data_IF_661316125487
#
_entry.id   IF_661316125487
#
_cell.length_a   1.000
_cell.length_b   1.000
_cell.length_c   1.000
_cell.angle_alpha   90.00
_cell.angle_beta   90.00
_cell.angle_gamma   90.00
#
_symmetry.space_group_name_H-M   'P 1'
#
loop_
_entity.id
_entity.type
_entity.pdbx_description
1 polymer ?
#
# COMPACT_ATOMS: atom_id res chain seq x y z
N UNK A 1 29.50 0.63 -19.06
CA UNK A 1 29.54 0.41 -17.73
C UNK A 1 29.16 -1.30 -18.41
N UNK A 2 28.12 -1.85 -18.66
CA UNK A 2 27.65 -2.83 -18.99
C UNK A 2 28.27 -3.90 -20.02
N UNK A 3 29.14 -3.26 -21.30
CA UNK A 3 29.81 -3.69 -22.23
C UNK A 3 31.15 -4.35 -21.44
N UNK A 4 32.19 -3.17 -20.00
CA UNK A 4 33.14 -3.53 -19.91
C UNK A 4 33.11 -4.95 -18.87
N UNK A 5 31.75 -4.84 -18.17
CA UNK A 5 31.49 -5.88 -17.24
C UNK A 5 31.28 -7.13 -17.59
N UNK A 6 30.47 -7.09 -19.33
CA UNK A 6 30.21 -8.30 -19.95
C UNK A 6 31.63 -8.40 -20.52
N UNK A 7 32.43 -7.71 -21.07
CA UNK A 7 34.17 -8.16 -21.79
C UNK A 7 34.90 -8.63 -20.37
N UNK A 8 34.81 -8.77 -18.93
CA UNK A 8 35.69 -8.85 -17.87
C UNK A 8 34.75 -10.33 -17.33
N UNK A 9 33.79 -10.17 -17.49
CA UNK A 9 33.17 -11.78 -17.46
C UNK A 9 33.42 -13.11 -18.31
N UNK A 10 33.44 -12.39 -19.76
CA UNK A 10 33.97 -13.32 -20.99
C UNK A 10 35.66 -13.80 -20.99
N UNK A 11 35.99 -12.82 -20.60
CA UNK A 11 37.29 -12.95 -20.13
C UNK A 11 37.83 -13.61 -18.86
N UNK A 12 37.72 -13.98 -17.77
CA UNK A 12 37.31 -14.44 -16.37
C UNK A 12 37.45 -16.04 -16.36
N UNK A 13 36.68 -16.70 -17.20
CA UNK A 13 36.39 -17.81 -17.20
C UNK A 13 36.74 -18.55 -15.84
N UNK A 14 35.68 -19.48 -15.53
CA UNK A 14 35.81 -20.19 -14.14
C UNK A 14 36.08 -21.96 -15.14
N UNK A 15 36.90 -22.85 -14.79
CA UNK A 15 37.36 -23.57 -15.30
C UNK A 15 35.90 -24.17 -16.21
N UNK A 16 34.78 -24.33 -15.75
CA UNK A 16 33.11 -24.51 -16.32
C UNK A 16 33.07 -23.52 -17.47
N UNK A 17 33.23 -22.39 -17.88
CA UNK A 17 33.18 -21.70 -18.55
C UNK A 17 33.39 -22.33 -19.37
N UNK A 18 34.47 -22.22 -19.74
CA UNK A 18 35.81 -22.33 -20.81
C UNK A 18 35.52 -23.60 -21.69
N UNK A 19 34.77 -24.60 -21.20
CA UNK A 19 34.20 -26.05 -21.84
C UNK A 19 32.41 -25.16 -22.69
N UNK A 20 32.03 -24.03 -22.61
CA UNK A 20 30.49 -23.41 -23.17
C UNK A 20 31.18 -22.85 -24.12
N UNK A 21 30.13 -22.97 -25.43
CA UNK A 21 29.78 -22.27 -26.37
C UNK A 21 29.85 -20.87 -26.12
N UNK A 22 30.44 -20.36 -27.02
CA UNK A 22 30.27 -18.64 -26.76
C UNK A 22 28.93 -17.76 -27.15
N UNK A 23 28.16 -18.61 -27.70
CA UNK A 23 26.79 -18.08 -27.34
C UNK A 23 26.53 -18.46 -26.39
N UNK A 24 26.57 -19.61 -25.20
CA UNK A 24 25.84 -19.74 -24.04
C UNK A 24 26.33 -18.83 -23.03
N UNK A 25 27.71 -18.74 -23.31
CA UNK A 25 28.35 -17.68 -22.26
C UNK A 25 28.43 -16.46 -22.18
N UNK A 26 27.73 -15.64 -23.70
CA UNK A 26 27.27 -14.76 -23.46
C UNK A 26 25.80 -14.43 -22.84
N UNK A 27 25.04 -15.58 -22.99
CA UNK A 27 23.49 -15.22 -22.61
C UNK A 27 24.05 -15.52 -21.39
N UNK A 28 24.85 -16.68 -20.86
CA UNK A 28 24.92 -15.99 -18.85
C UNK A 28 25.30 -15.27 -18.48
N UNK A 29 26.22 -14.55 -19.60
CA UNK A 29 26.80 -12.96 -18.55
C UNK A 29 25.80 -11.74 -18.68
N UNK A 30 24.93 -12.47 -20.00
CA UNK A 30 23.68 -11.21 -19.85
C UNK A 30 22.57 -11.58 -18.76
N UNK A 31 22.19 -12.64 -18.57
CA UNK A 31 21.34 -13.45 -17.44
C UNK A 31 22.06 -12.81 -15.93
N UNK A 32 23.55 -12.98 -15.77
CA UNK A 32 23.92 -12.49 -14.35
C UNK A 32 23.82 -10.86 -14.36
N UNK A 33 23.27 -9.92 -15.41
CA UNK A 33 23.99 -8.62 -15.30
C UNK A 33 21.96 -8.41 -15.16
N UNK A 34 21.14 -8.59 -15.56
CA UNK A 34 19.89 -8.99 -15.57
C UNK A 34 19.21 -9.12 -13.87
N UNK A 35 19.61 -9.88 -13.67
CA UNK A 35 19.35 -10.50 -12.41
C UNK A 35 20.41 -9.89 -10.97
N UNK A 36 21.18 -9.50 -11.70
CA UNK A 36 21.68 -8.63 -10.39
C UNK A 36 21.37 -7.17 -10.46
N UNK A 37 21.38 -6.70 -11.42
CA UNK A 37 20.15 -5.37 -11.71
C UNK A 37 18.87 -5.34 -11.08
N UNK A 38 17.98 -6.72 -11.18
CA UNK A 38 17.16 -6.58 -10.48
C UNK A 38 17.35 -6.95 -8.96
N UNK A 39 17.95 -7.77 -8.47
CA UNK A 39 18.45 -7.71 -6.62
C UNK A 39 18.78 -6.21 -6.55
N UNK A 40 19.66 -5.53 -7.08
CA UNK A 40 19.97 -4.33 -6.73
C UNK A 40 19.12 -3.03 -6.60
N UNK A 41 17.88 -2.95 -7.33
CA UNK A 41 16.68 -2.58 -7.79
C UNK A 41 15.60 -3.07 -6.63
N UNK A 42 15.47 -4.16 -6.40
CA UNK A 42 14.65 -4.98 -5.36
C UNK A 42 15.38 -4.09 -4.03
N UNK A 43 16.50 -4.63 -3.51
CA UNK A 43 16.93 -4.38 -2.24
C UNK A 43 16.85 -2.73 -1.83
N UNK A 44 17.40 -1.65 -2.91
CA UNK A 44 16.83 -0.49 -2.89
C UNK A 44 15.25 -0.23 -2.42
N UNK A 45 14.40 -0.77 -3.17
CA UNK A 45 12.84 -0.36 -3.53
C UNK A 45 12.42 -1.14 -1.62
N UNK A 46 12.56 -2.42 -1.18
CA UNK A 46 12.18 -2.99 -0.24
C UNK A 46 12.67 -2.66 1.14
N UNK A 47 13.58 -1.65 1.04
CA UNK A 47 14.63 -0.80 2.04
C UNK A 47 13.73 0.29 2.17
N UNK A 48 13.57 0.88 1.43
CA UNK A 48 12.42 2.60 1.18
C UNK A 48 11.18 1.76 1.78
N UNK A 49 10.41 1.05 1.09
CA UNK A 49 9.43 0.71 1.80
C UNK A 49 8.84 0.51 3.04
N UNK A 50 10.09 -0.21 3.66
CA UNK A 50 10.03 -1.22 4.84
C UNK A 50 10.17 -0.08 6.21
N UNK A 51 11.02 0.98 5.62
CA UNK A 51 11.01 2.26 6.39
C UNK A 51 10.00 3.22 6.38
N UNK A 52 9.51 3.45 5.42
CA UNK A 52 7.93 3.89 5.27
C UNK A 52 6.99 3.33 6.49
N UNK A 53 6.88 1.77 6.14
CA UNK A 53 5.49 1.42 7.02
C UNK A 53 6.43 1.46 8.22
N UNK A 54 7.25 1.24 8.80
CA UNK A 54 7.60 1.40 9.78
C UNK A 54 7.43 2.73 10.85
N UNK A 55 7.33 4.27 9.76
CA UNK A 55 7.30 5.02 9.98
C UNK A 55 5.59 5.36 9.92
N UNK A 56 4.91 4.58 9.50
CA UNK A 56 3.50 4.60 9.32
C UNK A 56 2.97 3.82 10.42
N UNK A 57 3.10 3.25 10.70
CA UNK A 57 2.82 2.66 12.69
C UNK A 57 2.78 3.48 12.94
N UNK A 58 3.98 4.26 13.43
CA UNK A 58 3.85 5.27 14.71
C UNK A 58 3.17 6.16 14.47
N UNK A 59 2.90 6.54 13.23
CA UNK A 59 2.45 8.25 12.94
C UNK A 59 1.72 8.39 11.31
N UNK A 60 0.63 8.73 11.25
CA UNK A 60 0.07 8.93 9.87
C UNK A 60 -0.13 10.41 9.44
N UNK A 61 0.96 10.83 8.48
CA UNK A 61 1.30 11.80 7.64
C UNK A 61 0.80 11.99 5.95
N UNK A 62 0.31 13.13 6.10
CA UNK A 62 -0.10 13.07 4.45
C UNK A 62 1.45 13.23 3.44
N UNK A 63 2.06 13.29 3.67
CA UNK A 63 2.92 13.44 2.77
C UNK A 63 3.49 11.77 2.60
N UNK A 64 3.53 11.22 3.90
CA UNK A 64 3.95 9.64 3.98
C UNK A 64 2.85 8.86 3.21
N UNK A 65 1.70 9.12 3.12
CA UNK A 65 0.87 8.66 2.78
C UNK A 65 0.62 8.53 0.95
N UNK A 66 1.33 9.83 0.43
CA UNK A 66 1.92 10.19 -0.71
C UNK A 66 2.86 9.22 -1.40
N UNK A 67 4.49 8.84 -0.31
CA UNK A 67 5.13 8.73 -0.38
C UNK A 67 4.86 7.05 -0.63
N UNK A 68 3.71 7.13 0.38
CA UNK A 68 3.00 5.29 0.08
C UNK A 68 2.75 4.60 -1.36
N UNK A 69 1.90 5.60 -1.88
CA UNK A 69 1.11 5.78 -2.89
C UNK A 69 1.98 5.78 -4.52
N UNK A 70 3.53 6.44 -4.15
CA UNK A 70 4.38 6.06 -5.20
C UNK A 70 5.44 4.67 -4.81
N UNK A 71 5.81 4.77 -3.98
CA UNK A 71 6.27 2.99 -3.98
C UNK A 71 5.52 2.28 -4.02
N UNK A 72 3.99 2.30 -3.93
CA UNK A 72 3.18 1.27 -4.35
C UNK A 72 3.37 1.02 -5.97
N UNK A 73 3.37 1.99 -6.85
CA UNK A 73 3.08 2.16 -8.53
C UNK A 73 4.88 1.97 -9.01
N UNK A 74 5.70 2.10 -7.96
CA UNK A 74 7.09 1.64 -8.65
C UNK A 74 7.28 0.18 -8.12
N UNK A 75 7.09 -0.62 -7.22
CA UNK A 75 6.92 -2.02 -6.56
C UNK A 75 6.02 -2.58 -7.50
N UNK A 76 4.95 -2.01 -7.95
CA UNK A 76 3.85 -2.78 -9.18
C UNK A 76 4.41 -2.86 -10.09
N UNK A 77 5.25 -1.71 -10.89
CA UNK A 77 6.18 -1.78 -11.89
C UNK A 77 7.38 -2.71 -11.82
N UNK A 78 7.82 -2.85 -10.84
CA UNK A 78 9.04 -3.91 -10.69
C UNK A 78 9.02 -5.19 -10.57
N UNK A 79 7.51 -5.52 -9.97
CA UNK A 79 6.54 -6.56 -10.19
C UNK A 79 6.95 -7.00 -11.60
N UNK A 80 5.63 -6.19 -12.30
CA UNK A 80 5.65 -6.85 -13.67
C UNK A 80 6.63 -6.99 -14.46
N UNK A 81 7.92 -6.11 -14.35
CA UNK A 81 9.01 -6.04 -14.96
C UNK A 81 9.34 -7.53 -14.63
N UNK A 82 9.78 -8.04 -13.52
CA UNK A 82 10.10 -9.55 -12.69
C UNK A 82 9.01 -10.30 -13.93
N UNK A 83 8.07 -10.38 -13.83
CA UNK A 83 6.87 -11.66 -14.12
C UNK A 83 7.45 -11.54 -15.74
N UNK A 84 7.46 -10.40 -16.31
CA UNK A 84 7.95 -10.26 -17.81
C UNK A 84 8.98 -11.03 -18.26
N UNK A 85 9.82 -10.92 -17.37
CA UNK A 85 11.33 -11.61 -17.37
C UNK A 85 11.28 -13.05 -17.33
N UNK A 86 10.45 -13.61 -15.96
CA UNK A 86 10.38 -14.94 -15.85
C UNK A 86 9.26 -15.78 -17.13
N UNK A 87 8.33 -15.20 -17.49
CA UNK A 87 7.76 -15.61 -18.49
C UNK A 87 8.68 -15.55 -19.61
N UNK A 88 8.89 -14.47 -19.89
CA UNK A 88 10.02 -15.05 -21.30
C UNK A 88 10.61 -15.87 -20.87
N UNK A 89 11.51 -15.88 -20.15
CA UNK A 89 12.30 -17.36 -19.74
C UNK A 89 11.75 -18.48 -19.44
N UNK A 90 10.74 -18.70 -19.12
CA UNK A 90 9.64 -19.96 -19.05
C UNK A 90 9.14 -20.50 -20.80
N UNK A 91 9.04 -19.63 -21.29
CA UNK A 91 8.54 -19.61 -23.05
C UNK A 91 9.73 -20.25 -23.36
N UNK A 92 10.62 -19.71 -23.31
CA UNK A 92 11.82 -20.32 -24.04
C UNK A 92 12.25 -22.19 -23.09
N UNK A 93 12.29 -22.35 -22.04
CA UNK A 93 12.43 -23.01 -21.37
C UNK A 93 11.31 -24.62 -22.01
N UNK A 94 10.04 -24.16 -22.18
CA UNK A 94 9.09 -24.82 -22.79
C UNK A 94 9.53 -25.54 -24.15
N UNK A 95 10.14 -25.02 -24.95
CA UNK A 95 10.22 -25.35 -26.02
C UNK A 95 11.69 -25.84 -26.31
N UNK A 96 11.72 -27.40 -25.96
CA UNK A 96 13.63 -27.92 -26.53
C UNK A 96 13.97 -27.88 -27.95
N UNK A 97 12.90 -27.16 -29.57
CA UNK A 97 13.66 -27.24 -30.46
C UNK A 97 13.77 -25.45 -30.37
N UNK A 98 13.44 -24.45 -29.55
CA UNK A 98 14.01 -23.14 -29.24
C UNK A 98 15.65 -23.53 -28.73
N UNK A 99 15.59 -24.07 -27.34
CA UNK A 99 16.99 -24.40 -26.52
C UNK A 99 17.92 -25.04 -27.40
N UNK A 100 17.27 -26.08 -28.56
CA UNK A 100 18.19 -27.08 -29.57
C UNK A 100 18.71 -25.47 -30.11
N UNK A 101 18.36 -24.75 -31.10
CA UNK A 101 18.63 -23.77 -31.72
C UNK A 101 19.63 -22.81 -31.33
N UNK A 102 19.58 -22.37 -29.94
CA UNK A 102 20.36 -21.53 -29.40
C UNK A 102 21.64 -21.89 -29.57
N UNK A 103 22.31 -22.95 -30.09
CA UNK A 103 23.79 -23.61 -29.86
C UNK A 103 23.80 -23.22 -31.62
N UNK A 104 23.97 -21.52 -31.74
CA UNK A 104 24.31 -20.94 -32.95
C UNK A 104 25.59 -21.68 -33.81
N UNK A 105 26.66 -21.79 -32.89
CA UNK A 105 28.15 -21.94 -33.36
C UNK A 105 28.04 -23.13 -34.45
N UNK A 106 27.37 -24.61 -34.03
CA UNK A 106 27.14 -25.60 -34.49
C UNK A 106 26.60 -25.26 -35.81
N UNK A 107 24.46 -24.70 -35.42
CA UNK A 107 23.96 -23.90 -36.62
C UNK A 107 24.54 -23.62 -37.89
N UNK A 108 25.65 -22.56 -37.56
CA UNK A 108 26.53 -22.43 -38.11
C UNK A 108 27.37 -22.96 -39.35
N UNK A 109 27.73 -23.73 -38.54
CA UNK A 109 28.70 -25.10 -39.15
C UNK A 109 27.83 -25.82 -40.10
N UNK A 110 26.70 -26.27 -39.99
CA UNK A 110 25.64 -26.91 -40.93
C UNK A 110 25.59 -28.39 -40.07
N UNK A 111 25.95 -28.21 -39.03
CA UNK A 111 25.61 -29.80 -38.09
C UNK A 111 24.58 -29.19 -36.79
N UNK A 112 23.53 -29.06 -37.10
CA UNK A 112 22.70 -28.21 -35.70
C UNK A 112 22.50 -29.44 -34.79
N UNK A 113 22.60 -28.88 -33.58
CA UNK A 113 22.17 -29.59 -32.33
C UNK A 113 21.22 -30.63 -32.54
N UNK A 114 21.27 -31.87 -32.07
CA UNK A 114 20.09 -32.70 -31.72
C UNK A 114 19.32 -31.85 -31.01
N UNK A 115 17.75 -32.31 -31.16
CA UNK A 115 16.89 -31.79 -29.92
C UNK A 115 16.91 -31.94 -28.65
N UNK A 116 16.99 -33.39 -28.28
CA UNK A 116 17.57 -33.81 -27.14
C UNK A 116 18.80 -33.89 -26.50
N UNK A 117 19.63 -32.64 -27.26
CA UNK A 117 21.26 -32.33 -26.34
C UNK A 117 21.02 -30.75 -26.08
N UNK A 118 20.15 -29.87 -25.40
CA UNK A 118 19.99 -29.16 -25.33
C UNK A 118 20.44 -28.65 -23.75
N UNK A 119 21.02 -29.79 -22.52
CA UNK A 119 21.51 -29.76 -20.78
C UNK A 119 22.49 -28.39 -20.86
N UNK A 120 23.03 -27.97 -21.77
CA UNK A 120 24.03 -26.80 -20.90
C UNK A 120 22.91 -25.70 -21.01
N UNK A 121 22.11 -25.24 -22.45
CA UNK A 121 21.22 -23.93 -21.94
C UNK A 121 19.90 -24.35 -21.57
N UNK A 122 19.21 -25.51 -21.12
CA UNK A 122 18.55 -25.50 -20.14
C UNK A 122 18.78 -25.48 -18.52
N UNK A 123 19.69 -25.97 -18.04
CA UNK A 123 20.71 -26.09 -16.90
C UNK A 123 20.90 -24.61 -16.38
N UNK A 124 21.55 -23.53 -17.33
CA UNK A 124 21.47 -22.07 -17.52
C UNK A 124 20.31 -21.15 -17.43
N UNK A 125 19.31 -21.44 -17.84
CA UNK A 125 17.85 -21.01 -18.04
C UNK A 125 16.90 -21.22 -16.33
N UNK A 126 16.98 -22.43 -16.12
CA UNK A 126 16.20 -23.12 -15.20
C UNK A 126 17.19 -22.51 -13.83
N UNK A 127 18.63 -22.41 -14.04
CA UNK A 127 18.73 -21.49 -12.77
C UNK A 127 18.80 -19.89 -12.62
N UNK A 128 18.74 -19.33 -13.60
CA UNK A 128 18.21 -17.96 -13.59
C UNK A 128 16.66 -17.73 -13.52
N UNK A 129 16.03 -18.53 -13.98
CA UNK A 129 14.47 -18.73 -13.46
C UNK A 129 14.33 -18.39 -12.34
N UNK A 130 15.01 -19.87 -11.52
CA UNK A 130 14.41 -19.82 -10.33
C UNK A 130 15.34 -18.42 -9.66
N UNK A 131 16.00 -17.55 -9.86
CA UNK A 131 16.38 -16.59 -9.22
C UNK A 131 15.37 -15.48 -9.46
N UNK A 132 14.90 -15.51 -10.39
CA UNK A 132 14.02 -14.41 -10.75
C UNK A 132 12.50 -15.09 -10.21
N UNK A 133 11.91 -16.12 -9.82
CA UNK A 133 11.19 -16.64 -9.77
C UNK A 133 11.05 -16.15 -7.66
N UNK A 134 12.55 -16.12 -7.18
CA UNK A 134 12.82 -15.97 -5.65
C UNK A 134 12.37 -14.28 -5.58
N UNK A 135 13.05 -13.68 -6.45
CA UNK A 135 12.48 -12.05 -6.78
C UNK A 135 11.24 -11.86 -6.56
N UNK A 136 10.59 -12.48 -7.63
CA UNK A 136 8.80 -12.14 -7.71
C UNK A 136 8.02 -12.72 -6.63
N UNK A 137 8.73 -13.93 -5.68
CA UNK A 137 7.83 -13.86 -4.78
C UNK A 137 7.82 -13.05 -3.21
N UNK A 138 9.35 -12.81 -3.22
CA UNK A 138 9.88 -11.80 -1.97
C UNK A 138 9.14 -10.03 -2.81
N UNK A 139 9.64 -9.73 -4.03
CA UNK A 139 8.32 -8.62 -4.34
C UNK A 139 6.81 -8.59 -3.86
N UNK A 140 6.47 -9.96 -4.23
CA UNK A 140 4.60 -10.05 -3.81
C UNK A 140 4.50 -10.17 -2.35
N UNK A 141 5.25 -10.56 -1.50
CA UNK A 141 5.29 -10.36 -0.30
C UNK A 141 5.60 -9.07 0.51
N UNK A 142 6.18 -8.54 -0.29
CA UNK A 142 6.75 -6.78 0.51
C UNK A 142 4.91 -6.00 -0.43
N UNK A 143 4.79 -6.46 -1.33
CA UNK A 143 3.31 -6.31 -2.22
C UNK A 143 2.16 -6.22 -0.96
N UNK A 144 1.86 -7.20 -0.38
CA UNK A 144 0.93 -7.87 0.09
C UNK A 144 1.38 -6.96 1.96
N UNK A 145 2.28 -7.01 1.93
CA UNK A 145 2.50 -6.19 3.45
C UNK A 145 2.10 -4.60 3.12
N UNK A 146 2.83 -4.16 2.20
CA UNK A 146 1.84 -2.42 1.69
C UNK A 146 0.57 -2.58 1.83
N UNK A 147 -0.28 -3.40 0.82
CA UNK A 147 -1.33 -3.57 0.63
C UNK A 147 -2.12 -3.54 2.23
N UNK A 148 -1.84 -4.41 3.48
CA UNK A 148 -1.82 -4.45 4.61
C UNK A 148 -1.82 -3.42 5.16
N UNK A 149 -0.56 -2.67 5.12
CA UNK A 149 -0.53 -1.24 5.82
C UNK A 149 -1.75 -0.31 5.22
N UNK A 150 -1.70 -0.15 3.93
CA UNK A 150 -2.69 1.01 3.42
C UNK A 150 -4.03 0.67 3.82
N UNK A 151 -4.61 -0.51 4.03
CA UNK A 151 -5.45 -0.65 4.87
C UNK A 151 -5.95 -0.37 6.04
N UNK A 152 -4.52 -0.77 6.91
CA UNK A 152 -5.08 -0.27 8.45
C UNK A 152 -4.72 1.40 8.42
N UNK A 153 -3.81 2.07 7.74
CA UNK A 153 -3.88 3.42 7.74
C UNK A 153 -5.62 3.92 7.31
N UNK A 154 -5.94 3.30 5.89
CA UNK A 154 -7.41 3.77 6.18
C UNK A 154 -8.70 3.56 7.34
N UNK A 155 -8.43 1.88 8.02
CA UNK A 155 -9.01 2.22 9.48
C UNK A 155 -8.93 3.46 10.18
N UNK A 156 -7.64 3.89 10.19
CA UNK A 156 -7.27 4.59 11.37
C UNK A 156 -7.64 6.31 10.83
N UNK A 157 -7.63 6.66 9.63
CA UNK A 157 -8.18 7.66 9.15
C UNK A 157 -9.74 7.64 9.12
N UNK A 158 -10.54 6.85 9.11
CA UNK A 158 -11.91 6.65 9.24
C UNK A 158 -12.28 6.81 10.73
N UNK A 159 -11.64 6.22 11.62
CA UNK A 159 -11.36 5.86 12.94
C UNK A 159 -11.36 7.74 13.13
N UNK A 160 -10.66 8.27 12.87
CA UNK A 160 -10.26 10.07 13.12
C UNK A 160 -11.70 10.49 12.67
N UNK A 161 -12.03 10.35 11.14
CA UNK A 161 -13.30 11.07 10.57
C UNK A 161 -14.69 10.52 11.85
N UNK A 162 -14.51 9.43 12.18
CA UNK A 162 -15.70 8.97 12.85
C UNK A 162 -16.17 9.82 14.83
N UNK A 163 -14.78 9.78 15.07
CA UNK A 163 -14.19 10.79 16.11
C UNK A 163 -15.20 11.92 15.69
N UNK A 164 -14.37 12.76 14.93
CA UNK A 164 -15.03 14.47 14.44
C UNK A 164 -16.62 14.23 14.73
N UNK A 165 -17.13 13.41 13.53
CA UNK A 165 -18.15 13.29 13.71
C UNK A 165 -19.28 12.77 15.14
N UNK A 166 -18.78 12.16 15.68
CA UNK A 166 -19.45 12.17 16.91
C UNK A 166 -19.26 13.91 18.31
N UNK A 167 -17.87 14.37 18.07
CA UNK A 167 -17.32 15.53 18.57
C UNK A 167 -18.71 16.64 17.91
N UNK A 168 -18.94 16.89 16.34
CA UNK A 168 -20.10 17.79 15.48
C UNK A 168 -20.86 16.91 16.26
N UNK A 169 -21.75 15.89 16.43
CA UNK A 169 -22.72 15.86 17.27
C UNK A 169 -23.65 16.50 18.21
N UNK A 170 -22.36 16.04 19.01
CA UNK A 170 -22.53 16.60 20.49
C UNK A 170 -22.61 18.39 20.27
N UNK A 171 -21.91 18.72 20.00
CA UNK A 171 -21.90 20.55 19.20
C UNK A 171 -23.82 20.58 18.67
N UNK A 172 -23.51 20.47 17.67
CA UNK A 172 -25.26 20.34 17.90
C UNK A 172 -26.04 20.31 18.69
N UNK A 173 -26.03 19.18 19.31
CA UNK A 173 -27.20 18.55 20.09
C UNK A 173 -26.60 19.66 21.61
N UNK A 174 -25.75 20.66 21.71
CA UNK A 174 -25.65 21.66 22.47
C UNK A 174 -26.53 23.04 22.11
N UNK A 175 -25.93 22.89 20.53
CA UNK A 175 -27.03 24.43 19.86
C UNK A 175 -28.01 24.31 19.60
N UNK A 176 -28.78 23.05 19.80
CA UNK A 176 -30.15 23.00 19.77
C UNK A 176 -30.78 23.35 20.98
N UNK A 177 -30.07 22.48 21.96
CA UNK A 177 -30.46 22.76 23.56
C UNK A 177 -30.46 24.06 23.96
N UNK A 178 -29.99 25.17 23.64
CA UNK A 178 -29.41 26.44 23.58
C UNK A 178 -31.17 27.09 23.12
N UNK A 179 -31.11 26.60 22.18
CA UNK A 179 -31.98 26.92 20.89
C UNK A 179 -33.55 26.59 21.58
N UNK A 180 -33.57 25.59 22.40
CA UNK A 180 -34.99 25.43 23.12
C UNK A 180 -35.16 26.64 24.05
N UNK A 181 -33.62 26.97 24.95
CA UNK A 181 -33.96 27.27 25.99
C UNK A 181 -34.19 29.13 25.74
N UNK A 182 -33.45 29.60 24.55
CA UNK A 182 -33.50 31.25 23.85
C UNK A 182 -34.30 31.17 23.60
N UNK A 183 -35.65 30.26 23.33
CA UNK A 183 -36.56 30.35 22.03
C UNK A 183 -38.03 30.45 23.05
N UNK A 184 -37.34 29.65 24.56
CA UNK A 184 -38.53 29.94 25.79
C UNK A 184 -38.35 31.46 26.13
N UNK A 185 -37.37 31.64 26.40
CA UNK A 185 -36.87 32.67 26.99
C UNK A 185 -37.24 34.03 25.81
N UNK A 186 -37.15 34.18 24.32
CA UNK A 186 -37.80 35.17 23.26
C UNK A 186 -39.23 35.30 23.68
N UNK A 187 -40.27 33.71 23.91
CA UNK A 187 -41.46 34.22 23.68
C UNK A 187 -41.77 34.42 25.13
N UNK A 188 -41.20 34.43 25.88
CA UNK A 188 -41.82 35.67 27.23
C UNK A 188 -41.11 37.17 27.32
N UNK A 189 -39.69 37.18 26.40
CA UNK A 189 -38.96 38.81 26.26
C UNK A 189 -40.19 39.41 25.48
N UNK A 190 -40.69 38.55 24.62
CA UNK A 190 -41.64 39.53 23.63
C UNK A 190 -42.74 40.63 24.10
N UNK A 191 -42.72 41.90 23.62
CA UNK A 191 -43.39 42.71 24.42
C UNK A 191 -44.79 42.55 24.18
N UNK A 192 -45.47 41.59 24.83
CA UNK A 192 -46.92 41.04 24.87
C UNK A 192 -47.16 41.00 26.43
N UNK A 193 -48.43 41.50 26.43
CA UNK A 193 -49.14 41.91 27.83
C UNK A 193 -49.08 40.59 28.68
N UNK A 194 -48.14 40.41 29.50
CA UNK A 194 -48.40 38.58 29.84
C UNK A 194 -49.20 38.35 31.05
N UNK A 195 -48.96 39.57 31.33
CA UNK A 195 -50.11 39.55 33.18
C UNK A 195 -49.31 38.77 34.51
N UNK A 196 -48.30 38.39 33.99
CA UNK A 196 -46.97 38.03 34.73
C UNK A 196 -45.98 38.68 35.57
N UNK A 197 -45.95 39.89 35.65
CA UNK A 197 -44.80 40.84 35.24
C UNK A 197 -45.01 41.85 36.70
N UNK A 198 -46.40 41.33 37.83
CA UNK A 198 -46.35 42.52 38.61
C UNK A 198 -45.57 41.33 40.01
N UNK A 199 -45.25 39.92 39.63
CA UNK A 199 -44.56 39.47 40.83
C UNK A 199 -43.18 39.03 40.68
N UNK A 200 -43.03 39.58 41.99
CA UNK A 200 -40.75 39.56 41.85
C UNK A 200 -40.04 37.98 41.44
N UNK A 201 -40.91 37.82 41.62
CA UNK A 201 -39.93 35.94 41.57
C UNK A 201 -40.14 35.43 40.36
N UNK A 202 -41.48 35.91 39.32
CA UNK A 202 -41.69 35.54 37.93
C UNK A 202 -40.66 34.89 36.98
N UNK A 203 -39.47 36.38 37.43
CA UNK A 203 -38.61 36.36 36.27
C UNK A 203 -37.35 35.07 36.69
N UNK A 204 -37.10 34.95 37.67
CA UNK A 204 -36.26 33.80 38.16
C UNK A 204 -36.83 32.27 37.87
N UNK A 205 -38.42 32.13 38.32
CA UNK A 205 -39.00 30.75 37.82
C UNK A 205 -38.88 30.61 36.14
N UNK A 206 -39.17 31.64 35.92
CA UNK A 206 -39.13 31.32 34.29
C UNK A 206 -37.67 31.04 33.62
N UNK A 207 -36.77 31.72 33.94
CA UNK A 207 -35.12 31.67 33.30
C UNK A 207 -34.52 30.36 34.36
N UNK A 208 -35.05 29.67 35.64
CA UNK A 208 -34.89 28.48 36.03
C UNK A 208 -35.48 27.80 35.28
N UNK A 209 -36.62 27.50 34.22
CA UNK A 209 -37.55 26.57 33.76
C UNK A 209 -36.92 26.55 32.57
N UNK A 210 -36.39 27.44 31.43
CA UNK A 210 -36.12 27.67 30.73
C UNK A 210 -34.95 26.79 30.54
N UNK A 211 -34.03 27.21 31.16
CA UNK A 211 -32.67 26.43 31.79
C UNK A 211 -32.65 24.66 32.28
N UNK A 212 -33.19 24.92 32.91
CA UNK A 212 -33.69 23.71 33.10
C UNK A 212 -33.95 22.70 32.11
N UNK A 213 -35.09 23.18 31.41
CA UNK A 213 -35.10 22.12 30.04
C UNK A 213 -34.44 22.10 28.80
N UNK A 214 -33.59 23.01 28.78
CA UNK A 214 -32.25 23.39 28.04
C UNK A 214 -30.93 22.13 28.59
N UNK A 215 -31.17 21.97 29.78
CA UNK A 215 -30.17 21.49 30.19
C UNK A 215 -30.55 19.82 30.37
N UNK A 216 -32.18 19.38 30.73
CA UNK A 216 -32.74 18.37 30.53
C UNK A 216 -32.37 17.50 28.95
N UNK A 217 -32.73 18.41 27.65
CA UNK A 217 -32.90 18.14 26.64
C UNK A 217 -31.36 17.51 26.19
N UNK A 218 -30.50 18.26 26.66
CA UNK A 218 -29.03 17.76 26.28
C UNK A 218 -28.64 16.78 26.63
N UNK A 219 -28.65 16.47 27.96
CA UNK A 219 -28.30 15.59 29.01
C UNK A 219 -29.27 14.07 28.63
N UNK A 220 -30.51 14.10 28.06
CA UNK A 220 -31.01 13.28 27.46
C UNK A 220 -30.41 12.66 26.35
N UNK A 221 -29.92 13.87 25.51
CA UNK A 221 -29.64 13.56 23.75
C UNK A 221 -28.17 12.78 24.23
N UNK A 222 -27.16 13.26 25.06
CA UNK A 222 -25.77 12.54 25.04
C UNK A 222 -26.51 11.56 26.12
N UNK A 223 -27.12 11.16 26.68
CA UNK A 223 -27.09 9.63 27.54
C UNK A 223 -27.44 8.58 26.35
N UNK A 224 -28.53 9.03 25.08
CA UNK A 224 -28.87 8.24 24.03
C UNK A 224 -27.33 7.80 23.05
N UNK A 225 -26.74 8.68 22.66
CA UNK A 225 -25.46 9.06 22.65
C UNK A 225 -24.53 7.75 22.92
N UNK A 226 -24.12 8.24 24.17
CA UNK A 226 -23.31 7.48 24.94
C UNK A 226 -23.86 5.40 24.74
N UNK A 227 -25.18 5.96 25.10
CA UNK A 227 -25.43 3.90 24.93
C UNK A 227 -25.83 3.46 23.44
N UNK A 228 -26.07 4.31 22.55
CA UNK A 228 -25.62 3.87 21.39
C UNK A 228 -24.21 3.26 21.11
N UNK A 229 -23.14 4.25 21.66
CA UNK A 229 -21.46 4.31 21.43
C UNK A 229 -20.93 2.53 21.99
N UNK A 230 -21.96 2.69 23.33
CA UNK A 230 -21.77 1.22 23.94
C UNK A 230 -22.19 0.15 23.27
N UNK A 231 -23.00 0.04 22.28
CA UNK A 231 -23.98 -1.07 21.24
C UNK A 231 -22.89 -1.50 20.41
N UNK A 232 -21.97 -0.62 19.50
CA UNK A 232 -20.93 -0.28 18.22
C UNK A 232 -19.95 -1.01 18.40
N UNK A 233 -19.29 -1.00 20.22
CA UNK A 233 -18.38 -2.09 20.90
C UNK A 233 -18.68 -2.98 20.74
#
# INVERSE_FOLDING_TARGET
>A
MFLYELQDLLKSGSERSDSLPFELRALEAILILVVSSLQSDEEILINLIQSLLLYLEESIDRNKLKELLQYSKRLSRFEQRVTNIRDAIEEVLDQDEDLADMYLTKKKEGNPQPVESHQDAELILETYLKQVEELANTVESVSSQLKTTEDVVNIILDSQRNSLMIFEIRLTLLTVGLACGTFVSSLLGMNLISGFENHASMFWMVSAAATALSVAFVGVGLMKIVKMMKKLN
#
